data_IF_770660384412
#
_entry.id   IF_770660384412
#
_cell.length_a   1.000
_cell.length_b   1.000
_cell.length_c   1.000
_cell.angle_alpha   90.00
_cell.angle_beta   90.00
_cell.angle_gamma   90.00
#
_symmetry.space_group_name_H-M   'P 1'
#
loop_
_entity.id
_entity.type
_entity.pdbx_description
1 polymer ?
#
# COMPACT_ATOMS: atom_id res chain seq x y z
N UNK A 1 -10.48 -31.96 2.25
CA UNK A 1 -8.93 -31.59 1.55
C UNK A 1 -8.76 -31.09 0.56
N UNK A 2 -9.22 -31.22 -0.71
CA UNK A 2 -9.25 -30.69 -1.85
C UNK A 2 -9.24 -29.39 -2.59
N UNK A 3 -10.25 -28.89 -1.59
CA UNK A 3 -10.61 -27.67 -1.77
C UNK A 3 -9.70 -26.33 -0.90
N UNK A 4 -8.91 -26.74 0.06
CA UNK A 4 -7.30 -26.68 0.87
C UNK A 4 -6.41 -26.22 -0.07
N UNK A 5 -6.30 -27.13 -0.94
CA UNK A 5 -5.10 -26.91 -1.70
C UNK A 5 -5.64 -26.35 -3.67
N UNK A 6 -6.45 -26.19 -3.90
CA UNK A 6 -7.05 -25.42 -4.42
C UNK A 6 -7.13 -23.55 -4.37
N UNK A 7 -7.39 -23.63 -2.61
CA UNK A 7 -7.18 -22.41 -2.35
C UNK A 7 -5.62 -21.62 -2.25
N UNK A 8 -4.96 -22.79 -1.80
CA UNK A 8 -3.25 -22.32 -1.77
C UNK A 8 -3.05 -22.10 -3.25
N UNK A 9 -3.44 -23.10 -3.95
CA UNK A 9 -2.66 -22.90 -5.67
C UNK A 9 -3.47 -21.27 -6.19
N UNK A 10 -4.90 -20.72 -5.76
CA UNK A 10 -5.29 -19.28 -5.96
C UNK A 10 -4.75 -18.78 -5.29
N UNK A 11 -3.87 -18.42 -4.32
CA UNK A 11 -3.02 -17.44 -3.79
C UNK A 11 -1.40 -17.66 -4.03
N UNK A 12 -0.87 -18.93 -4.70
CA UNK A 12 0.68 -19.23 -5.56
C UNK A 12 0.56 -18.56 -6.76
N UNK A 13 -0.58 -18.95 -7.35
CA UNK A 13 -1.03 -18.36 -8.78
C UNK A 13 -1.22 -16.89 -9.00
N UNK A 14 -1.35 -15.94 -7.69
CA UNK A 14 -1.46 -14.30 -8.12
C UNK A 14 0.11 -13.80 -8.59
N UNK A 15 -0.06 -13.44 -9.48
CA UNK A 15 1.04 -12.87 -10.38
C UNK A 15 1.58 -11.53 -9.52
N UNK A 16 2.74 -11.06 -9.18
CA UNK A 16 3.02 -9.78 -8.73
C UNK A 16 2.49 -8.29 -9.37
N UNK A 17 2.31 -8.44 -10.69
CA UNK A 17 0.97 -7.67 -11.11
C UNK A 17 -0.21 -7.52 -11.11
N UNK A 18 -0.53 -8.80 -10.50
CA UNK A 18 -2.40 -8.77 -9.90
C UNK A 18 -2.22 -8.41 -8.85
N UNK A 19 -0.95 -8.34 -7.62
CA UNK A 19 -0.84 -8.05 -6.49
C UNK A 19 -0.59 -6.68 -6.47
N UNK A 20 -0.22 -5.88 -6.93
CA UNK A 20 0.17 -4.49 -7.48
C UNK A 20 -1.51 -3.93 -7.86
N UNK A 21 -2.19 -4.94 -8.69
CA UNK A 21 -3.13 -4.44 -9.57
C UNK A 21 -4.23 -3.66 -7.97
N UNK A 22 -4.35 -5.11 -7.29
CA UNK A 22 -5.00 -5.02 -5.60
C UNK A 22 -4.86 -4.08 -5.04
N UNK A 23 -3.80 -3.90 -4.97
CA UNK A 23 -2.85 -2.73 -3.76
C UNK A 23 -3.62 -1.43 -4.10
N UNK A 24 -3.45 -0.85 -5.23
CA UNK A 24 -3.62 0.49 -6.01
C UNK A 24 -5.27 0.57 -5.90
N UNK A 25 -6.07 -0.48 -6.46
CA UNK A 25 -7.69 -0.83 -6.39
C UNK A 25 -7.96 -0.81 -4.83
N UNK A 26 -7.35 -1.01 -3.61
CA UNK A 26 -8.00 -0.94 -2.22
C UNK A 26 -7.52 0.40 -2.23
N UNK A 27 -6.82 1.28 -1.88
CA UNK A 27 -6.79 2.65 -1.89
C UNK A 27 -7.77 3.63 -2.48
N UNK A 28 -7.99 3.32 -4.34
CA UNK A 28 -8.88 4.07 -4.70
C UNK A 28 -10.11 3.57 -3.67
N UNK A 29 -10.50 2.49 -3.71
CA UNK A 29 -12.09 2.30 -3.31
C UNK A 29 -11.85 2.71 -1.12
N UNK A 30 -11.06 3.39 -0.72
CA UNK A 30 -10.61 4.01 0.50
C UNK A 30 -10.67 2.84 1.64
N UNK A 31 -10.59 1.47 1.05
CA UNK A 31 -10.38 0.43 1.81
C UNK A 31 -9.04 0.44 2.73
N UNK A 32 -8.61 0.96 3.68
CA UNK A 32 -7.67 1.09 4.22
C UNK A 32 -6.92 -0.52 4.83
N UNK A 33 -6.76 -1.40 3.37
CA UNK A 33 -6.30 -3.03 4.25
C UNK A 33 -4.92 -2.83 3.51
N UNK A 34 -3.62 -2.33 3.38
CA UNK A 34 -2.26 -2.12 3.00
C UNK A 34 -1.29 -3.47 3.92
N UNK A 35 -2.09 -4.04 5.09
CA UNK A 35 -1.79 -4.95 5.72
C UNK A 35 -1.53 -6.03 4.95
N UNK A 36 -2.90 -6.68 4.00
CA UNK A 36 -2.60 -7.74 3.23
C UNK A 36 -1.74 -7.69 2.41
N UNK A 37 -1.16 -6.90 1.80
CA UNK A 37 -0.13 -6.59 0.50
C UNK A 37 1.52 -6.66 1.02
N UNK A 38 1.46 -5.65 2.22
CA UNK A 38 2.93 -5.94 2.64
C UNK A 38 3.25 -6.54 3.98
N UNK A 39 4.53 -7.04 3.97
CA UNK A 39 5.45 -7.39 5.03
C UNK A 39 5.08 -6.15 6.33
N UNK A 40 5.24 -6.76 7.52
CA UNK A 40 5.43 -5.94 8.70
C UNK A 40 6.59 -4.68 8.34
N UNK A 41 7.93 -5.56 8.16
CA UNK A 41 8.98 -4.78 7.59
C UNK A 41 9.40 -3.90 6.25
N UNK A 42 8.18 -3.77 5.94
CA UNK A 42 8.53 -3.16 4.62
C UNK A 42 9.38 -2.12 4.12
N UNK A 43 10.53 -1.67 3.47
CA UNK A 43 11.01 -0.27 3.20
C UNK A 43 10.67 0.53 2.03
N UNK A 44 9.52 1.75 2.38
CA UNK A 44 9.15 2.01 1.68
C UNK A 44 10.20 3.52 1.17
N UNK A 45 10.58 3.63 -0.23
CA UNK A 45 11.68 5.22 -0.53
C UNK A 45 11.13 5.86 -0.88
N UNK A 46 10.17 7.08 -0.76
CA UNK A 46 10.17 8.32 -1.57
C UNK A 46 10.90 9.05 -1.90
N UNK A 47 10.56 9.93 -3.14
CA UNK A 47 11.72 10.59 -3.94
C UNK A 47 12.17 11.56 -3.14
N UNK A 48 13.14 12.04 -3.50
CA UNK A 48 13.60 13.50 -3.02
C UNK A 48 13.00 14.36 -3.67
N UNK A 49 12.14 15.92 -2.53
CA UNK A 49 11.64 16.79 -3.38
C UNK A 49 10.11 16.44 -3.11
N UNK A 50 9.86 15.43 -3.01
CA UNK A 50 8.52 15.09 -1.91
C UNK A 50 7.97 15.71 -0.89
N UNK A 51 6.70 16.32 -0.39
CA UNK A 51 6.32 16.62 0.88
C UNK A 51 6.50 15.08 1.48
N UNK A 52 7.42 15.28 2.98
CA UNK A 52 8.13 13.86 3.32
C UNK A 52 9.01 12.92 3.11
N UNK A 53 9.61 13.16 1.87
CA UNK A 53 10.96 12.37 1.08
C UNK A 53 11.54 11.91 2.01
N UNK A 54 11.33 11.06 2.20
CA UNK A 54 12.51 10.31 2.99
C UNK A 54 12.48 8.37 3.17
N UNK A 55 13.42 7.55 3.30
CA UNK A 55 13.16 6.35 3.49
C UNK A 55 12.64 6.18 5.00
N UNK A 56 11.49 4.89 5.03
CA UNK A 56 10.21 4.80 5.82
C UNK A 56 10.74 3.43 6.01
N UNK A 57 10.52 2.62 7.36
CA UNK A 57 10.68 1.49 7.56
C UNK A 57 9.40 1.15 8.53
N UNK A 58 9.14 0.32 7.81
CA UNK A 58 7.21 -0.28 8.72
C UNK A 58 5.84 0.12 8.02
N UNK A 59 5.18 -0.43 7.40
CA UNK A 59 4.28 -0.31 6.69
C UNK A 59 3.15 0.82 7.37
N UNK A 60 3.28 0.48 8.76
CA UNK A 60 2.43 1.63 9.71
C UNK A 60 3.16 2.95 10.22
N UNK A 61 4.82 3.11 9.54
CA UNK A 61 5.51 4.23 9.49
C UNK A 61 5.33 5.21 8.41
N UNK A 62 4.91 4.09 6.93
CA UNK A 62 4.55 4.74 5.78
C UNK A 62 3.29 5.13 5.73
N UNK A 63 2.30 4.50 5.87
CA UNK A 63 0.87 4.90 6.24
C UNK A 63 0.63 6.25 7.02
N UNK A 64 1.12 6.37 8.39
CA UNK A 64 0.97 7.90 9.07
C UNK A 64 1.69 9.05 8.38
N UNK A 65 3.07 8.20 8.11
CA UNK A 65 3.98 9.80 7.92
C UNK A 65 4.27 9.92 6.70
N UNK A 66 3.85 9.73 5.32
CA UNK A 66 4.00 9.86 3.69
C UNK A 66 2.75 10.24 3.61
N UNK A 67 1.44 8.53 3.39
CA UNK A 67 0.31 8.54 2.90
C UNK A 67 -1.03 9.70 3.33
N UNK A 68 -1.32 9.29 5.08
CA UNK A 68 -2.17 10.22 5.41
C UNK A 68 -1.62 11.91 5.27
N UNK A 69 -0.09 12.36 5.00
CA UNK A 69 0.24 13.93 5.05
C UNK A 69 0.01 13.88 3.51
N UNK A 70 0.42 13.44 2.75
CA UNK A 70 0.20 13.60 1.07
C UNK A 70 -1.49 13.85 0.87
N UNK A 71 -2.31 12.95 1.05
CA UNK A 71 -3.41 13.33 0.94
C UNK A 71 -3.77 14.66 1.55
N UNK A 72 -4.07 14.83 3.25
CA UNK A 72 -3.81 15.95 3.57
C UNK A 72 -3.40 17.43 2.48
N UNK A 73 -2.10 17.16 2.47
CA UNK A 73 -1.23 18.48 1.64
C UNK A 73 -2.06 18.39 0.45
N UNK A 74 -2.66 17.37 -0.40
CA UNK A 74 -3.03 17.80 -1.54
C UNK A 74 -4.52 18.02 -1.43
N UNK A 75 -5.31 17.51 -0.14
CA UNK A 75 -6.60 18.13 0.03
C UNK A 75 -6.85 19.94 -0.08
N UNK A 76 -5.75 20.00 0.68
CA UNK A 76 -5.47 21.19 1.64
C UNK A 76 -5.34 22.64 0.32
N UNK A 77 -4.43 21.88 -0.60
CA UNK A 77 -4.00 22.85 -1.85
C UNK A 77 -5.35 22.88 -2.96
N UNK A 78 -6.04 22.54 -2.93
CA UNK A 78 -7.28 22.19 -3.91
C UNK A 78 -8.53 22.96 -3.28
N UNK A 79 -8.41 23.65 -1.91
CA UNK A 79 -9.45 24.40 -1.39
C UNK A 79 -9.25 26.23 -1.08
N UNK A 80 -8.25 26.50 -2.74
CA UNK A 80 -7.78 27.71 -2.82
C UNK A 80 -9.08 27.90 -4.43
#
# INVERSE_FOLDING_TARGET
MINYYRELEKIVMQTNIELLKKFYDSFRNKNQEPHNFCQDEVEWITMNGMPNGRRHVGLNRFLKNTFLKCYQTLTNSMRI
#
